data_IF_875404990079
#
_entry.id   IF_875404990079
#
_cell.length_a   1.000
_cell.length_b   1.000
_cell.length_c   1.000
_cell.angle_alpha   90.00
_cell.angle_beta   90.00
_cell.angle_gamma   90.00
#
_symmetry.space_group_name_H-M   'P 1'
#
loop_
_entity.id
_entity.type
_entity.pdbx_description
1 polymer ?
#
# COMPACT_ATOMS: atom_id res chain seq x y z
N UNK A 1 -61.43 -29.28 -10.73
CA UNK A 1 -62.68 -29.02 -11.52
C UNK A 1 -63.08 -27.64 -11.95
N UNK A 2 -62.45 -27.24 -13.09
CA UNK A 2 -62.12 -26.27 -14.16
C UNK A 2 -63.26 -24.97 -13.31
N UNK A 3 -62.46 -23.56 -13.27
CA UNK A 3 -63.44 -22.30 -13.08
C UNK A 3 -62.20 -21.58 -14.27
N UNK A 4 -63.29 -21.18 -15.27
CA UNK A 4 -63.25 -20.30 -16.69
C UNK A 4 -62.49 -18.92 -16.20
N UNK A 5 -61.62 -18.67 -16.83
CA UNK A 5 -60.76 -16.83 -16.98
C UNK A 5 -61.88 -15.98 -16.97
N UNK A 6 -61.87 -15.12 -16.90
CA UNK A 6 -63.28 -14.34 -16.52
C UNK A 6 -62.99 -13.21 -18.16
N UNK A 7 -64.29 -13.47 -18.83
CA UNK A 7 -64.71 -12.67 -20.04
C UNK A 7 -64.61 -11.12 -19.92
N UNK A 8 -63.87 -10.59 -20.58
CA UNK A 8 -63.42 -8.71 -20.08
C UNK A 8 -64.61 -8.28 -21.12
N UNK A 9 -65.44 -7.76 -20.33
CA UNK A 9 -66.56 -6.69 -20.79
C UNK A 9 -65.60 -5.84 -21.82
N UNK A 10 -66.01 -5.89 -22.77
CA UNK A 10 -65.77 -4.88 -23.44
C UNK A 10 -66.54 -3.23 -23.11
N UNK A 11 -66.40 -2.50 -22.27
CA UNK A 11 -66.55 -1.33 -21.78
C UNK A 11 -67.14 -0.36 -23.14
N UNK A 12 -68.12 -0.42 -23.76
CA UNK A 12 -68.99 0.11 -24.44
C UNK A 12 -68.78 1.72 -23.68
N UNK A 13 -67.97 2.67 -24.16
CA UNK A 13 -67.96 4.36 -23.74
C UNK A 13 -69.18 4.86 -24.68
N UNK A 14 -70.28 4.86 -23.75
CA UNK A 14 -71.09 5.95 -24.15
C UNK A 14 -71.16 6.83 -23.78
N UNK A 15 -70.34 7.92 -24.90
CA UNK A 15 -70.38 9.09 -25.21
C UNK A 15 -71.91 9.47 -25.15
N UNK A 16 -72.78 10.29 -23.82
CA UNK A 16 -73.81 11.24 -24.67
C UNK A 16 -73.51 12.30 -25.72
N UNK A 17 -74.40 11.83 -26.67
CA UNK A 17 -74.14 13.10 -27.88
C UNK A 17 -75.08 14.19 -27.65
N UNK A 18 -74.19 15.26 -27.03
CA UNK A 18 -74.89 16.48 -27.53
C UNK A 18 -74.78 16.90 -28.96
N UNK A 19 -75.73 16.79 -29.30
CA UNK A 19 -76.10 17.25 -30.68
C UNK A 19 -74.71 18.07 -31.95
N UNK A 20 -74.06 19.29 -31.24
CA UNK A 20 -73.39 19.98 -31.66
C UNK A 20 -72.06 19.70 -31.26
N UNK A 21 -71.12 18.42 -31.42
CA UNK A 21 -69.87 17.96 -31.52
C UNK A 21 -69.55 17.06 -31.68
N UNK A 22 -68.96 16.96 -32.70
CA UNK A 22 -68.57 15.93 -33.49
C UNK A 22 -66.86 15.44 -32.76
N UNK A 23 -67.70 14.64 -32.11
CA UNK A 23 -66.16 14.10 -31.33
C UNK A 23 -64.86 13.50 -32.22
N UNK A 24 -63.62 13.27 -32.28
CA UNK A 24 -63.31 12.73 -33.04
C UNK A 24 -63.16 11.21 -32.61
N UNK A 25 -63.25 10.08 -34.25
CA UNK A 25 -62.87 8.73 -34.10
C UNK A 25 -61.40 8.58 -33.11
N UNK A 26 -61.73 8.20 -32.13
CA UNK A 26 -60.03 7.60 -32.34
C UNK A 26 -59.53 6.78 -33.25
N UNK A 27 -58.07 7.29 -33.46
CA UNK A 27 -57.26 6.88 -34.37
C UNK A 27 -56.86 5.12 -33.94
N UNK A 28 -57.31 4.04 -34.26
CA UNK A 28 -56.72 2.83 -33.15
C UNK A 28 -55.38 2.21 -34.59
N UNK A 29 -54.21 2.53 -33.84
CA UNK A 29 -53.19 2.34 -34.77
C UNK A 29 -53.26 0.50 -34.14
N UNK A 30 -53.70 -0.70 -35.66
CA UNK A 30 -53.63 -2.22 -35.64
C UNK A 30 -51.73 -2.42 -35.64
N UNK A 31 -51.34 -2.44 -34.41
CA UNK A 31 -50.16 -3.11 -34.42
C UNK A 31 -49.99 -4.18 -34.95
N UNK A 32 -50.09 -4.85 -36.23
CA UNK A 32 -49.62 -6.18 -36.58
C UNK A 32 -48.50 -6.75 -35.89
N UNK A 33 -48.59 -7.18 -34.96
CA UNK A 33 -47.40 -7.81 -34.00
C UNK A 33 -46.75 -9.19 -35.27
N UNK A 34 -45.87 -8.81 -35.45
CA UNK A 34 -44.94 -9.21 -36.46
C UNK A 34 -44.61 -10.28 -35.41
N UNK A 35 -45.33 -11.53 -35.95
CA UNK A 35 -44.96 -13.24 -34.75
C UNK A 35 -43.43 -12.77 -34.79
N UNK A 36 -42.12 -12.90 -34.41
CA UNK A 36 -41.10 -12.64 -34.59
C UNK A 36 -40.69 -13.94 -33.89
N UNK A 37 -40.24 -14.83 -35.31
CA UNK A 37 -39.64 -16.35 -34.42
C UNK A 37 -39.20 -16.53 -33.31
N UNK A 38 -39.47 -17.44 -32.22
CA UNK A 38 -38.80 -17.39 -31.07
C UNK A 38 -36.88 -17.38 -30.78
N UNK A 39 -36.60 -17.76 -31.67
CA UNK A 39 -35.19 -17.10 -32.03
C UNK A 39 -35.01 -15.81 -31.54
N UNK A 40 -35.63 -14.98 -33.08
CA UNK A 40 -35.33 -13.79 -33.21
C UNK A 40 -35.48 -12.77 -31.73
N UNK A 41 -37.15 -13.55 -31.02
CA UNK A 41 -37.58 -12.58 -29.95
C UNK A 41 -36.04 -13.12 -28.53
N UNK A 42 -35.77 -14.54 -28.32
CA UNK A 42 -34.54 -14.75 -27.66
C UNK A 42 -33.05 -13.82 -27.91
N UNK A 43 -32.94 -13.53 -29.44
CA UNK A 43 -31.48 -12.78 -29.41
C UNK A 43 -31.67 -11.15 -29.55
N UNK A 44 -32.91 -10.98 -29.47
CA UNK A 44 -33.06 -9.45 -29.03
C UNK A 44 -33.14 -9.37 -27.19
N UNK A 45 -33.73 -10.13 -26.62
CA UNK A 45 -34.12 -10.34 -25.20
C UNK A 45 -32.21 -10.73 -25.03
N UNK A 46 -31.67 -11.17 -25.28
CA UNK A 46 -29.96 -11.41 -24.66
C UNK A 46 -29.24 -10.14 -25.27
N UNK A 47 -29.23 -9.66 -26.38
CA UNK A 47 -28.82 -8.20 -27.33
C UNK A 47 -29.39 -7.43 -25.83
N UNK A 48 -30.43 -6.95 -25.70
CA UNK A 48 -31.25 -6.14 -24.27
C UNK A 48 -30.28 -6.43 -23.33
N UNK A 49 -30.11 -7.72 -22.26
CA UNK A 49 -29.70 -7.64 -21.16
C UNK A 49 -27.72 -7.63 -21.18
N UNK A 50 -27.73 -7.97 -22.42
CA UNK A 50 -26.08 -7.83 -22.50
C UNK A 50 -25.62 -6.42 -22.51
N UNK A 51 -26.74 -5.92 -22.91
CA UNK A 51 -26.11 -4.17 -23.58
C UNK A 51 -26.54 -3.58 -22.43
N UNK A 52 -27.43 -3.99 -21.50
CA UNK A 52 -28.08 -3.43 -20.46
C UNK A 52 -26.87 -3.51 -19.28
N UNK A 53 -26.27 -4.61 -19.30
CA UNK A 53 -24.97 -5.37 -18.10
C UNK A 53 -23.74 -4.34 -18.57
N UNK A 54 -23.03 -4.44 -19.94
CA UNK A 54 -22.32 -3.70 -20.74
C UNK A 54 -22.00 -2.15 -19.96
N UNK A 55 -23.78 -1.46 -20.25
CA UNK A 55 -23.33 -0.65 -20.13
C UNK A 55 -23.36 -0.01 -18.11
N UNK A 56 -24.14 -0.84 -17.57
CA UNK A 56 -23.71 -1.11 -16.04
C UNK A 56 -22.31 -1.22 -15.51
N UNK A 57 -21.97 -1.95 -16.05
CA UNK A 57 -20.33 -2.33 -15.80
C UNK A 57 -19.60 -0.70 -16.04
N UNK A 58 -19.99 -0.32 -17.57
CA UNK A 58 -19.03 1.02 -18.15
C UNK A 58 -19.19 1.97 -17.54
N UNK A 59 -20.05 2.10 -16.73
CA UNK A 59 -21.05 3.46 -15.69
C UNK A 59 -20.87 2.96 -14.14
N UNK A 60 -20.67 1.76 -13.65
CA UNK A 60 -20.10 1.48 -12.42
C UNK A 60 -18.30 1.78 -12.20
N UNK A 61 -17.49 2.16 -13.64
CA UNK A 61 -16.35 2.43 -13.38
C UNK A 61 -16.30 4.22 -13.47
N UNK A 62 -17.58 5.28 -13.26
CA UNK A 62 -17.62 6.38 -13.23
C UNK A 62 -18.49 6.66 -11.61
N UNK A 63 -17.55 6.04 -10.67
CA UNK A 63 -18.22 6.73 -9.39
C UNK A 63 -18.16 8.39 -9.20
N UNK A 64 -19.08 8.56 -9.19
CA UNK A 64 -19.35 10.08 -9.12
C UNK A 64 -18.79 11.14 -10.65
N UNK A 65 -19.01 10.75 -11.93
CA UNK A 65 -18.31 11.41 -13.05
C UNK A 65 -16.90 11.80 -13.28
N UNK A 66 -16.05 10.85 -12.50
CA UNK A 66 -15.01 11.14 -12.50
C UNK A 66 -14.27 9.22 -13.35
N UNK A 67 -13.47 10.06 -14.53
CA UNK A 67 -12.79 8.68 -14.90
C UNK A 67 -12.04 8.00 -13.80
N UNK A 68 -12.56 7.13 -13.20
CA UNK A 68 -11.44 6.96 -11.92
C UNK A 68 -11.12 5.53 -12.52
N UNK A 69 -9.86 5.32 -13.61
CA UNK A 69 -8.81 4.34 -14.02
C UNK A 69 -8.88 3.17 -13.20
N UNK A 70 -9.60 2.16 -13.40
CA UNK A 70 -9.89 1.00 -12.40
C UNK A 70 -8.11 0.41 -13.12
N UNK A 71 -7.31 0.36 -11.65
CA UNK A 71 -6.31 0.05 -11.38
C UNK A 71 -6.18 -1.26 -10.81
N UNK A 72 -5.95 -2.36 -11.35
CA UNK A 72 -6.29 -3.59 -10.89
C UNK A 72 -4.56 -3.88 -9.71
N UNK A 73 -4.18 -3.22 -9.76
CA UNK A 73 -2.90 -2.56 -8.52
C UNK A 73 -3.01 -1.24 -8.28
N UNK A 74 -3.43 -1.56 -7.17
CA UNK A 74 -3.73 0.07 -6.03
C UNK A 74 -2.56 1.38 -6.57
N UNK A 75 -1.42 0.65 -6.71
CA UNK A 75 -0.03 1.28 -7.03
C UNK A 75 0.75 1.58 -8.01
N UNK A 76 0.28 1.42 -9.76
CA UNK A 76 0.97 1.12 -10.61
C UNK A 76 1.29 2.20 -10.48
N UNK A 77 0.52 3.59 -10.55
CA UNK A 77 1.70 5.01 -10.60
C UNK A 77 2.50 5.33 -10.24
N UNK A 78 3.05 5.24 -8.73
CA UNK A 78 4.57 5.09 -7.73
C UNK A 78 4.80 4.43 -8.77
N UNK A 79 4.76 2.63 -8.81
CA UNK A 79 5.80 2.14 -9.23
C UNK A 79 6.03 2.31 -10.66
N UNK A 80 5.17 3.02 -11.47
CA UNK A 80 5.93 3.98 -13.04
C UNK A 80 6.70 4.40 -12.51
N UNK A 81 6.53 5.76 -11.62
CA UNK A 81 7.09 6.59 -10.87
C UNK A 81 9.15 5.95 -10.59
N UNK A 82 8.75 5.12 -9.83
CA UNK A 82 9.96 4.62 -9.02
C UNK A 82 10.93 3.20 -10.39
N UNK A 83 10.38 3.28 -10.98
CA UNK A 83 10.93 1.80 -11.60
C UNK A 83 10.91 2.80 -13.27
N UNK A 84 10.22 3.66 -13.38
CA UNK A 84 10.17 4.70 -14.93
C UNK A 84 11.41 4.34 -15.57
N UNK A 85 12.04 3.40 -16.59
CA UNK A 85 13.31 3.57 -17.32
C UNK A 85 14.15 5.25 -17.71
N UNK A 86 13.32 6.12 -17.80
CA UNK A 86 13.34 7.48 -17.71
C UNK A 86 14.31 8.24 -16.75
N UNK A 87 14.33 7.41 -15.58
CA UNK A 87 14.56 7.65 -14.02
C UNK A 87 15.92 7.04 -13.69
N UNK A 88 16.25 6.03 -14.58
CA UNK A 88 17.10 4.67 -14.31
C UNK A 88 18.81 5.66 -13.68
N UNK A 89 19.18 6.26 -14.17
CA UNK A 89 19.63 7.59 -13.66
C UNK A 89 18.97 8.12 -12.12
N UNK A 90 18.68 7.25 -11.14
CA UNK A 90 18.62 7.76 -9.98
C UNK A 90 19.40 9.05 -9.32
N UNK A 91 19.37 10.18 -9.07
CA UNK A 91 19.68 11.26 -8.42
C UNK A 91 20.93 10.31 -7.62
N UNK A 92 22.38 10.53 -7.62
CA UNK A 92 23.06 9.51 -7.02
C UNK A 92 22.96 10.26 -5.44
N UNK A 93 22.54 9.14 -4.93
CA UNK A 93 22.16 9.05 -3.28
C UNK A 93 22.90 9.75 -3.17
N UNK A 94 22.70 10.96 -1.98
CA UNK A 94 23.25 11.62 -1.25
C UNK A 94 24.32 10.78 -0.29
N UNK A 95 25.68 11.25 -0.27
CA UNK A 95 26.93 10.88 0.94
C UNK A 95 25.63 9.97 2.14
N UNK A 96 24.54 10.87 2.82
CA UNK A 96 23.89 10.46 3.90
C UNK A 96 22.98 9.10 3.70
N UNK A 97 22.53 8.74 2.21
CA UNK A 97 21.60 7.30 2.29
C UNK A 97 22.76 6.66 1.80
N UNK A 98 24.09 7.40 1.45
CA UNK A 98 24.91 5.51 1.41
C UNK A 98 25.49 5.16 3.13
N UNK A 99 25.59 6.44 3.57
CA UNK A 99 26.28 6.20 4.86
C UNK A 99 25.46 5.63 6.01
N UNK A 100 23.76 5.94 6.04
CA UNK A 100 22.67 5.00 6.58
C UNK A 100 22.80 3.38 6.15
N UNK A 101 23.19 3.18 4.72
CA UNK A 101 23.37 1.53 4.54
C UNK A 101 24.14 0.90 4.46
N UNK A 102 25.58 1.29 5.05
CA UNK A 102 26.43 1.13 5.49
C UNK A 102 26.80 1.52 6.81
N UNK A 103 26.06 1.99 7.87
CA UNK A 103 26.22 2.36 9.03
C UNK A 103 26.54 1.24 9.87
N UNK A 104 28.16 1.71 10.69
CA UNK A 104 29.06 0.82 11.66
C UNK A 104 28.51 1.28 12.86
N UNK A 105 27.95 1.05 13.72
CA UNK A 105 27.18 0.94 15.01
C UNK A 105 28.14 0.51 16.10
N UNK A 106 28.98 1.53 16.65
CA UNK A 106 29.85 0.88 17.67
C UNK A 106 29.31 0.27 19.04
N UNK A 107 28.05 0.84 19.11
CA UNK A 107 26.98 0.23 20.10
C UNK A 107 27.06 -0.98 20.15
N UNK A 108 26.63 -1.59 18.99
CA UNK A 108 26.44 -3.20 18.49
C UNK A 108 27.25 -3.47 18.99
N UNK A 109 28.81 -3.10 18.89
CA UNK A 109 30.28 -4.01 18.93
C UNK A 109 30.59 -3.91 20.29
N UNK A 110 29.96 -3.51 21.34
CA UNK A 110 30.24 -3.39 22.60
C UNK A 110 29.96 -4.77 23.36
N UNK A 111 30.44 -5.75 23.82
CA UNK A 111 29.83 -6.65 24.39
C UNK A 111 29.38 -6.19 25.71
N UNK A 112 28.15 -7.27 25.92
CA UNK A 112 27.41 -6.82 27.39
C UNK A 112 28.17 -7.43 28.52
N UNK A 113 29.68 -7.99 28.46
CA UNK A 113 30.46 -8.34 29.57
C UNK A 113 31.29 -8.46 29.01
N UNK A 114 32.51 -7.53 29.00
CA UNK A 114 33.93 -7.52 28.47
C UNK A 114 35.03 -8.78 29.79
N UNK A 115 35.49 -9.18 29.40
CA UNK A 115 36.64 -10.17 30.03
C UNK A 115 37.87 -9.35 31.27
N UNK A 116 37.47 -8.19 31.46
CA UNK A 116 38.10 -7.36 32.54
C UNK A 116 38.17 -8.17 33.80
N UNK A 117 39.56 -8.40 34.63
CA UNK A 117 39.44 -9.13 36.15
C UNK A 117 40.79 -7.62 36.61
N UNK A 118 40.78 -7.90 37.79
CA UNK A 118 41.24 -7.47 39.12
C UNK A 118 42.04 -8.92 39.81
N UNK A 119 43.33 -8.44 39.99
CA UNK A 119 44.18 -9.44 41.05
C UNK A 119 43.86 -9.01 42.37
N UNK A 120 42.89 -9.87 43.14
CA UNK A 120 42.76 -9.83 44.57
C UNK A 120 43.86 -10.90 45.42
N UNK A 121 43.49 -10.36 46.92
CA UNK A 121 45.13 -11.12 47.62
C UNK A 121 44.46 -12.88 47.40
N UNK A 122 42.71 -12.94 47.38
CA UNK A 122 42.09 -14.12 47.33
C UNK A 122 42.56 -15.31 45.47
N UNK A 123 43.42 -14.35 44.57
CA UNK A 123 42.59 -14.65 43.50
C UNK A 123 42.33 -13.90 42.31
N UNK A 124 41.98 -14.32 41.02
CA UNK A 124 41.57 -13.44 39.57
C UNK A 124 40.08 -13.13 40.03
N UNK A 125 39.46 -12.00 40.02
CA UNK A 125 38.55 -11.93 39.78
C UNK A 125 37.69 -11.21 38.56
N UNK A 126 36.63 -11.16 37.79
CA UNK A 126 36.00 -10.89 37.18
C UNK A 126 34.98 -9.91 37.10
N UNK A 127 35.58 -8.77 36.26
CA UNK A 127 34.96 -7.54 36.67
C UNK A 127 33.34 -7.19 35.47
N UNK A 128 33.79 -7.96 34.91
CA UNK A 128 33.11 -7.87 33.43
C UNK A 128 33.19 -6.31 32.68
N UNK A 129 34.14 -5.52 33.23
CA UNK A 129 34.57 -4.64 32.23
C UNK A 129 35.22 -4.75 30.24
N UNK A 130 34.72 -4.00 29.85
CA UNK A 130 35.07 -4.12 28.73
C UNK A 130 36.29 -3.05 27.89
N UNK A 131 36.67 -2.21 28.59
CA UNK A 131 37.91 -1.45 28.93
C UNK A 131 38.50 -1.21 29.92
N UNK A 132 39.91 -1.90 30.02
CA UNK A 132 40.33 -2.09 31.62
C UNK A 132 42.19 -2.03 30.84
N UNK A 133 42.65 -1.80 32.07
CA UNK A 133 44.28 -2.12 32.08
C UNK A 133 44.44 -3.81 32.59
N UNK A 134 45.30 -4.50 32.02
CA UNK A 134 45.43 -5.76 32.49
C UNK A 134 46.32 -5.77 33.20
N UNK A 135 46.27 -6.40 34.69
CA UNK A 135 47.02 -6.06 35.80
C UNK A 135 48.30 -6.88 35.34
N UNK A 136 48.44 -7.84 34.79
CA UNK A 136 49.60 -8.83 34.48
C UNK A 136 50.68 -8.07 33.23
N UNK A 137 49.72 -7.57 32.26
CA UNK A 137 50.87 -6.92 31.51
C UNK A 137 51.02 -6.06 31.09
N UNK A 138 50.29 -4.87 31.83
CA UNK A 138 50.05 -3.44 32.03
C UNK A 138 49.35 -2.57 30.96
N UNK A 139 48.99 -3.52 29.99
CA UNK A 139 48.17 -3.04 28.80
C UNK A 139 47.19 -2.87 28.83
N UNK A 140 46.42 -1.66 27.86
CA UNK A 140 45.36 -1.13 27.94
C UNK A 140 44.84 -2.43 26.86
N UNK A 141 43.69 -2.68 26.82
CA UNK A 141 42.68 -3.91 26.56
C UNK A 141 41.02 -3.19 26.30
N UNK A 142 40.89 -3.38 25.28
CA UNK A 142 39.14 -3.11 24.83
C UNK A 142 38.94 -4.10 24.11
N UNK A 143 38.02 -4.48 24.67
CA UNK A 143 37.10 -5.34 24.10
C UNK A 143 36.14 -5.34 22.83
N UNK A 144 36.39 -6.19 21.48
CA UNK A 144 35.06 -6.14 20.72
C UNK A 144 34.61 -6.86 20.64
N UNK A 145 33.53 -7.02 19.61
CA UNK A 145 32.53 -7.81 19.42
C UNK A 145 32.06 -8.16 17.98
N UNK A 146 31.77 -9.05 17.30
CA UNK A 146 31.19 -9.17 15.72
C UNK A 146 31.72 -7.96 15.22
N UNK A 147 33.26 -7.93 14.97
CA UNK A 147 34.14 -7.26 14.45
C UNK A 147 34.48 -7.94 12.89
N UNK A 148 33.58 -7.38 11.50
CA UNK A 148 34.26 -8.34 9.96
C UNK A 148 35.44 -7.81 9.70
N UNK A 149 36.13 -8.62 9.05
CA UNK A 149 37.81 -8.34 8.37
C UNK A 149 37.56 -6.94 7.59
N UNK A 150 36.93 -6.59 7.08
CA UNK A 150 36.37 -4.70 6.79
C UNK A 150 36.36 -4.07 7.00
N UNK A 151 36.20 -4.00 8.65
CA UNK A 151 36.12 -2.87 9.19
C UNK A 151 37.12 -2.30 10.10
N UNK A 152 37.50 -1.33 10.15
CA UNK A 152 38.56 -0.56 10.80
C UNK A 152 38.56 0.19 12.25
N UNK A 153 39.36 -0.47 13.60
CA UNK A 153 38.85 -0.11 14.31
C UNK A 153 40.13 1.13 15.10
N UNK A 154 39.56 2.32 15.22
CA UNK A 154 40.70 3.25 15.91
C UNK A 154 40.69 3.86 17.31
N UNK A 155 41.54 4.41 17.90
CA UNK A 155 41.25 4.16 19.53
C UNK A 155 42.23 6.00 19.39
N UNK A 156 41.12 6.71 19.91
CA UNK A 156 42.28 7.95 20.02
C UNK A 156 42.24 8.67 21.85
N UNK A 157 43.64 8.67 22.74
CA UNK A 157 43.43 8.83 23.77
C UNK A 157 43.55 10.23 23.76
N UNK A 158 43.27 11.27 24.66
CA UNK A 158 42.99 12.06 25.33
C UNK A 158 43.71 12.44 26.30
N UNK A 159 45.16 12.56 26.79
CA UNK A 159 45.42 12.90 27.85
C UNK A 159 44.61 14.07 28.50
N UNK A 160 43.69 14.66 29.87
CA UNK A 160 43.68 15.91 30.27
C UNK A 160 44.71 16.31 31.09
N UNK A 161 45.14 16.99 31.25
CA UNK A 161 46.50 17.55 31.94
C UNK A 161 45.63 18.57 32.89
N UNK A 162 45.43 18.44 34.17
CA UNK A 162 45.12 19.26 35.20
C UNK A 162 46.04 19.92 35.21
N UNK A 163 46.38 21.37 35.34
CA UNK A 163 47.58 22.46 35.65
C UNK A 163 46.98 22.60 37.17
N UNK A 164 47.80 21.84 37.99
CA UNK A 164 47.66 22.28 39.51
C UNK A 164 48.26 23.39 39.84
N UNK A 165 48.30 24.62 40.12
CA UNK A 165 49.05 25.79 39.95
C UNK A 165 49.72 25.02 41.86
N UNK A 166 50.60 24.99 41.44
CA UNK A 166 51.54 24.38 43.05
C UNK A 166 52.82 26.12 43.13
N UNK A 167 52.38 26.40 43.89
CA UNK A 167 52.93 27.97 44.45
C UNK A 167 54.42 27.65 45.11
N UNK A 168 54.97 27.39 44.55
CA UNK A 168 56.76 27.28 44.87
C UNK A 168 56.72 28.34 45.97
N UNK A 169 57.16 28.35 47.22
CA UNK A 169 57.71 28.64 48.23
C UNK A 169 59.41 28.98 48.09
#
# INVERSE_FOLDING_TARGET
MDAKPLSVSSGEYQSSADEAIKVATPDIILLKEQILGPEVMADLVFESIGGQEIISIARSDMINGQNVVYQPIKNITSLNYQYNPQNILSLQKTDKDLFKNFAIDLSRKIPNCGDGFILTEDGTEFTCEYVYIDPITEDLVIDLVNILPSEEVQVQSVAAVTVLNDTIY
#
